data_IF_404953691154
#
_entry.id   IF_404953691154
#
_cell.length_a   1.000
_cell.length_b   1.000
_cell.length_c   1.000
_cell.angle_alpha   90.00
_cell.angle_beta   90.00
_cell.angle_gamma   90.00
#
_symmetry.space_group_name_H-M   'P 1'
#
loop_
_entity.id
_entity.type
_entity.pdbx_description
1 polymer ?
#
# COMPACT_ATOMS: atom_id res chain seq x y z
N UNK A 1 2.32 40.16 3.10
CA UNK A 1 3.70 41.71 3.24
C UNK A 1 3.26 42.88 1.96
N UNK A 2 2.31 43.70 2.78
CA UNK A 2 1.95 44.85 2.18
C UNK A 2 2.72 45.62 2.95
N UNK A 3 4.08 46.48 2.44
CA UNK A 3 4.61 47.52 2.92
C UNK A 3 3.80 48.63 2.23
N UNK A 4 3.49 49.33 3.33
CA UNK A 4 2.28 50.78 2.82
C UNK A 4 3.22 51.86 2.63
N UNK A 5 4.89 51.51 3.02
CA UNK A 5 5.60 52.94 2.68
C UNK A 5 6.62 52.15 2.00
N UNK A 6 7.04 52.84 0.89
CA UNK A 6 8.19 52.39 0.29
C UNK A 6 8.44 53.91 -0.37
N UNK A 7 9.62 54.50 -0.52
CA UNK A 7 9.63 55.78 -1.30
C UNK A 7 9.67 55.70 -2.88
N UNK A 8 9.00 56.63 -3.75
CA UNK A 8 8.52 56.75 -4.95
C UNK A 8 9.74 56.84 -5.86
N UNK A 9 10.86 56.66 -5.66
CA UNK A 9 12.36 56.73 -6.21
C UNK A 9 13.31 55.42 -6.46
N UNK A 10 13.02 54.19 -5.71
CA UNK A 10 14.00 53.23 -6.05
C UNK A 10 13.44 51.56 -6.18
N UNK A 11 11.90 51.98 -6.97
CA UNK A 11 11.72 50.52 -7.55
C UNK A 11 12.22 49.52 -8.46
N UNK A 12 13.37 49.89 -8.59
CA UNK A 12 14.42 48.80 -9.49
C UNK A 12 14.38 47.54 -8.99
N UNK A 13 14.36 47.58 -7.90
CA UNK A 13 14.23 45.87 -7.04
C UNK A 13 12.83 44.81 -7.52
N UNK A 14 11.46 45.98 -7.68
CA UNK A 14 10.49 44.99 -8.29
C UNK A 14 10.78 44.50 -9.39
N UNK A 15 11.32 45.03 -10.68
CA UNK A 15 10.95 44.29 -12.34
C UNK A 15 12.33 42.75 -12.23
N UNK A 16 13.50 42.92 -11.04
CA UNK A 16 14.03 42.11 -10.47
C UNK A 16 13.72 40.75 -9.87
N UNK A 17 12.89 41.32 -8.54
CA UNK A 17 11.77 40.16 -7.92
C UNK A 17 10.75 39.31 -9.19
N UNK A 18 10.18 40.17 -9.59
CA UNK A 18 9.41 39.86 -10.72
C UNK A 18 10.00 38.44 -11.95
N UNK A 19 11.13 38.93 -12.16
CA UNK A 19 11.90 37.97 -13.35
C UNK A 19 12.54 37.02 -12.37
N UNK A 20 12.42 36.94 -11.06
CA UNK A 20 13.22 35.85 -10.31
C UNK A 20 11.88 35.00 -10.08
N UNK A 21 10.70 35.40 -9.75
CA UNK A 21 9.61 34.79 -9.43
C UNK A 21 8.85 33.92 -10.61
N UNK A 22 9.40 34.98 -12.06
CA UNK A 22 9.10 33.49 -12.84
C UNK A 22 9.58 32.53 -13.30
N UNK A 23 10.98 32.90 -12.93
CA UNK A 23 12.10 31.68 -13.07
C UNK A 23 12.02 30.66 -12.24
N UNK A 24 11.54 31.10 -11.17
CA UNK A 24 11.24 29.97 -9.60
C UNK A 24 9.82 29.17 -10.11
N UNK A 25 8.98 30.00 -10.62
CA UNK A 25 8.00 29.32 -11.02
C UNK A 25 8.04 28.34 -12.11
N UNK A 26 8.78 28.72 -13.04
CA UNK A 26 8.60 27.73 -14.34
C UNK A 26 10.10 26.49 -13.98
N UNK A 27 11.22 26.43 -13.04
CA UNK A 27 11.98 25.93 -11.85
C UNK A 27 11.24 24.51 -11.51
N UNK A 28 10.19 25.22 -10.50
CA UNK A 28 9.22 24.66 -9.82
C UNK A 28 8.18 23.58 -10.54
N UNK A 29 7.70 24.15 -11.66
CA UNK A 29 7.02 23.39 -12.68
C UNK A 29 7.86 22.66 -13.17
N UNK A 30 8.77 22.64 -13.49
CA UNK A 30 9.90 21.96 -14.60
C UNK A 30 10.25 20.85 -13.41
N UNK A 31 10.43 20.80 -12.25
CA UNK A 31 10.89 19.74 -10.87
C UNK A 31 9.55 19.07 -11.40
N UNK A 32 7.85 19.72 -10.62
CA UNK A 32 6.99 18.57 -10.55
C UNK A 32 6.22 17.94 -11.80
N UNK A 33 6.52 18.86 -12.77
CA UNK A 33 6.52 17.79 -14.15
C UNK A 33 7.59 16.55 -14.38
N UNK A 34 8.52 16.64 -13.61
CA UNK A 34 9.90 15.72 -14.27
C UNK A 34 9.63 14.60 -12.98
N UNK A 35 8.84 14.97 -11.88
CA UNK A 35 8.41 14.00 -11.07
C UNK A 35 7.80 13.07 -10.83
N UNK A 36 7.01 13.59 -11.34
CA UNK A 36 5.23 13.04 -12.16
C UNK A 36 5.39 12.74 -13.45
N UNK A 37 6.65 12.65 -14.59
CA UNK A 37 7.40 11.75 -15.02
C UNK A 37 7.59 10.54 -14.76
N UNK A 38 8.19 10.36 -13.44
CA UNK A 38 8.41 9.26 -12.75
C UNK A 38 7.43 7.93 -12.11
N UNK A 39 6.39 8.75 -11.43
CA UNK A 39 4.88 8.43 -11.44
C UNK A 39 4.37 7.68 -12.68
N UNK A 40 4.28 8.16 -13.73
CA UNK A 40 4.02 8.15 -15.08
C UNK A 40 4.89 7.05 -15.47
N UNK A 41 6.20 6.73 -15.41
CA UNK A 41 6.54 5.65 -15.78
C UNK A 41 6.33 4.39 -15.18
N UNK A 42 6.17 4.34 -13.90
CA UNK A 42 5.13 3.41 -13.33
C UNK A 42 3.77 3.08 -14.02
N UNK A 43 3.30 3.88 -14.44
CA UNK A 43 1.67 3.87 -14.77
C UNK A 43 2.00 3.00 -16.24
N UNK A 44 3.09 3.39 -16.94
CA UNK A 44 3.22 3.19 -18.50
C UNK A 44 3.73 1.85 -18.38
N UNK A 45 4.79 1.05 -17.42
CA UNK A 45 4.96 -0.27 -17.31
C UNK A 45 3.86 -1.02 -16.85
N UNK A 46 3.13 -0.55 -15.98
CA UNK A 46 1.65 -1.54 -15.41
C UNK A 46 0.87 -1.50 -16.65
N UNK A 47 0.09 -0.58 -17.37
CA UNK A 47 -0.43 -0.62 -18.64
C UNK A 47 -0.05 -1.46 -19.73
N UNK A 48 1.24 -1.31 -19.89
CA UNK A 48 1.63 -2.44 -21.02
C UNK A 48 1.99 -3.30 -20.60
N UNK A 49 1.96 -4.20 -19.18
CA UNK A 49 2.17 -5.29 -18.73
C UNK A 49 0.52 -5.42 -18.76
N UNK A 50 -0.49 -4.67 -18.52
CA UNK A 50 -1.32 -5.37 -18.53
C UNK A 50 -2.32 -5.18 -19.98
N UNK A 51 -1.85 -4.33 -20.82
CA UNK A 51 -2.09 -4.96 -22.12
C UNK A 51 -1.92 -5.98 -22.65
N UNK A 52 -0.65 -6.51 -22.53
CA UNK A 52 0.37 -7.50 -22.87
C UNK A 52 -0.06 -8.81 -22.41
N UNK A 53 -0.78 -8.58 -21.05
CA UNK A 53 -1.00 -10.01 -21.03
C UNK A 53 -2.37 -10.39 -21.19
N UNK A 54 -3.63 -8.93 -21.23
CA UNK A 54 -4.62 -9.42 -21.14
C UNK A 54 -5.02 -10.03 -22.87
N UNK A 55 -3.72 -9.34 -23.98
CA UNK A 55 -4.33 -10.43 -25.81
C UNK A 55 -2.63 -11.54 -25.40
N UNK A 56 -1.63 -11.73 -25.08
CA UNK A 56 -0.96 -12.98 -24.78
C UNK A 56 -1.02 -13.15 -23.69
N UNK A 57 -0.64 -14.16 -22.97
CA UNK A 57 -0.34 -14.92 -21.68
C UNK A 57 1.14 -15.35 -22.01
N UNK A 58 1.96 -14.27 -20.73
CA UNK A 58 3.40 -15.02 -20.56
C UNK A 58 3.55 -16.07 -19.89
N UNK A 59 4.55 -16.95 -19.65
CA UNK A 59 4.71 -17.55 -18.43
C UNK A 59 4.73 -16.92 -17.21
N UNK A 60 4.33 -17.51 -16.48
CA UNK A 60 3.96 -17.24 -14.80
C UNK A 60 5.38 -16.58 -14.41
N UNK A 61 6.87 -17.03 -14.70
CA UNK A 61 8.00 -16.73 -13.96
C UNK A 61 8.42 -15.16 -14.86
N UNK A 62 8.00 -15.43 -16.38
CA UNK A 62 8.16 -14.23 -16.99
C UNK A 62 7.02 -12.65 -16.42
N UNK A 63 5.91 -13.67 -15.91
CA UNK A 63 5.05 -12.23 -15.35
C UNK A 63 5.28 -11.54 -14.10
N UNK A 64 5.73 -12.68 -13.09
CA UNK A 64 6.47 -12.10 -11.78
C UNK A 64 7.95 -11.24 -12.28
N UNK A 65 8.75 -11.67 -12.65
CA UNK A 65 9.60 -10.92 -12.95
C UNK A 65 9.33 -9.43 -13.72
N UNK A 66 8.48 -9.10 -14.49
CA UNK A 66 7.64 -8.12 -15.24
C UNK A 66 7.09 -7.10 -13.71
N UNK A 67 6.23 -7.65 -13.13
CA UNK A 67 5.44 -7.15 -12.08
C UNK A 67 6.44 -6.84 -10.60
N UNK A 68 7.79 -7.95 -10.45
CA UNK A 68 9.05 -7.47 -9.71
C UNK A 68 9.99 -6.32 -10.13
N UNK A 69 9.73 -6.64 -11.62
CA UNK A 69 10.49 -4.63 -12.01
C UNK A 69 9.74 -3.22 -11.66
N UNK A 70 8.31 -3.82 -11.55
CA UNK A 70 7.51 -2.27 -11.44
C UNK A 70 7.74 -2.05 -9.98
N UNK A 71 7.65 -3.20 -9.19
CA UNK A 71 8.28 -2.75 -7.59
C UNK A 71 9.49 -1.88 -7.61
N UNK A 72 10.44 -2.24 -8.39
CA UNK A 72 11.70 -2.04 -8.17
C UNK A 72 11.64 -0.31 -8.87
N UNK A 73 10.87 -0.09 -9.76
CA UNK A 73 11.04 0.93 -10.27
C UNK A 73 10.18 2.02 -8.84
N UNK A 74 9.27 1.48 -8.35
CA UNK A 74 8.66 2.28 -7.30
C UNK A 74 9.02 2.12 -6.00
N UNK A 75 10.43 1.56 -5.92
CA UNK A 75 11.25 1.80 -4.64
C UNK A 75 12.26 2.69 -5.11
N UNK A 76 12.57 2.90 -6.53
CA UNK A 76 13.99 3.53 -6.48
C UNK A 76 12.95 5.05 -6.66
N UNK A 77 11.84 5.01 -7.52
CA UNK A 77 11.04 6.67 -6.52
C UNK A 77 11.23 6.28 -5.87
N UNK A 78 10.82 5.46 -4.44
CA UNK A 78 10.48 6.01 -3.27
C UNK A 78 11.79 6.62 -2.37
N UNK A 79 13.16 6.06 -2.77
CA UNK A 79 14.03 5.64 -1.57
C UNK A 79 14.77 7.54 -2.25
N UNK A 80 14.77 7.79 -3.60
CA UNK A 80 14.92 9.30 -4.23
C UNK A 80 14.29 10.41 -4.10
N UNK A 81 12.78 10.02 -3.55
CA UNK A 81 11.90 11.07 -3.10
C UNK A 81 12.29 11.84 -1.79
N UNK A 82 11.88 12.79 -1.17
CA UNK A 82 12.02 13.02 -0.27
C UNK A 82 10.60 12.67 0.77
N UNK A 83 10.63 12.36 2.20
CA UNK A 83 9.96 11.53 3.04
C UNK A 83 8.71 12.27 3.76
N UNK A 84 9.14 13.70 3.31
CA UNK A 84 7.81 14.98 3.34
C UNK A 84 7.54 15.05 2.29
N UNK A 85 7.89 14.46 0.89
CA UNK A 85 7.12 15.21 -0.43
C UNK A 85 5.78 14.62 -0.36
N UNK A 86 4.80 15.39 -1.00
CA UNK A 86 3.88 14.97 -1.65
C UNK A 86 3.53 13.74 -2.52
N UNK A 87 4.87 13.80 -3.38
CA UNK A 87 4.89 12.74 -4.48
C UNK A 87 5.00 11.30 -3.91
N UNK A 88 5.53 10.91 -2.35
CA UNK A 88 4.87 9.91 -1.98
C UNK A 88 3.13 9.64 -1.38
N UNK A 89 2.95 10.21 -0.95
CA UNK A 89 1.31 10.44 -0.90
C UNK A 89 0.86 10.08 -2.14
N UNK A 90 0.92 11.12 -3.49
CA UNK A 90 0.77 10.10 -5.11
C UNK A 90 0.81 9.28 -5.34
N UNK A 91 2.40 8.28 -5.01
CA UNK A 91 2.47 7.17 -5.16
C UNK A 91 1.29 6.22 -4.21
N UNK A 92 1.49 6.30 -3.01
CA UNK A 92 0.41 5.88 -2.18
C UNK A 92 -0.95 5.90 -2.58
N UNK A 93 -1.43 6.95 -3.09
CA UNK A 93 -2.38 7.07 -3.95
C UNK A 93 -3.12 6.30 -5.31
N UNK A 94 -1.86 6.12 -5.98
CA UNK A 94 -1.24 5.45 -7.13
C UNK A 94 -1.97 4.08 -6.71
N UNK A 95 -0.89 3.43 -5.59
CA UNK A 95 -0.98 2.26 -5.09
C UNK A 95 -2.53 1.76 -4.78
N UNK A 96 -3.64 2.35 -4.05
CA UNK A 96 -4.54 2.48 -3.52
C UNK A 96 -5.77 2.23 -4.86
N UNK A 97 -5.23 3.23 -5.74
CA UNK A 97 -6.41 3.04 -6.94
C UNK A 97 -5.83 1.86 -7.78
N UNK A 98 -4.62 1.54 -8.01
CA UNK A 98 -4.53 0.00 -8.78
C UNK A 98 -4.77 -0.93 -7.70
N UNK A 99 -5.04 -0.99 -6.29
CA UNK A 99 -5.61 -2.15 -5.60
C UNK A 99 -7.40 -2.11 -6.50
N UNK A 100 -8.07 -0.91 -6.55
CA UNK A 100 -9.36 -1.06 -6.82
C UNK A 100 -9.67 -0.98 -7.71
N UNK A 101 -8.49 -0.92 -9.26
CA UNK A 101 -9.02 -1.48 -10.31
C UNK A 101 -9.60 -2.37 -10.97
N UNK A 102 -10.49 -2.49 -11.86
CA UNK A 102 -11.49 -3.49 -12.67
C UNK A 102 -10.21 -4.84 -12.94
N UNK A 103 -10.38 -6.17 -12.89
CA UNK A 103 -9.15 -7.09 -12.75
C UNK A 103 -8.65 -7.37 -14.48
N UNK A 104 -7.54 -7.19 -14.82
CA UNK A 104 -6.68 -7.54 -15.81
C UNK A 104 -7.51 -9.03 -16.62
N UNK A 105 -8.50 -9.04 -17.39
CA UNK A 105 -9.09 -10.39 -17.94
C UNK A 105 -8.57 -10.68 -19.71
N UNK A 106 -8.07 -11.64 -19.43
CA UNK A 106 -7.60 -12.22 -20.59
C UNK A 106 -8.28 -13.42 -21.33
N UNK A 107 -8.57 -13.01 -22.64
CA UNK A 107 -9.47 -14.03 -23.24
C UNK A 107 -8.50 -15.88 -23.60
N UNK A 108 -9.13 -16.31 -23.08
CA UNK A 108 -8.67 -17.72 -22.94
C UNK A 108 -9.74 -18.79 -23.56
N UNK A 109 -9.14 -19.88 -24.12
CA UNK A 109 -9.97 -20.87 -24.73
C UNK A 109 -10.39 -21.99 -23.15
N UNK A 110 -11.56 -21.79 -23.50
CA UNK A 110 -12.57 -22.69 -22.61
C UNK A 110 -12.22 -24.20 -22.47
N UNK A 111 -11.49 -24.45 -20.97
CA UNK A 111 -10.87 -25.76 -20.66
C UNK A 111 -11.65 -26.96 -20.69
N UNK A 112 -12.86 -26.76 -20.45
CA UNK A 112 -14.12 -27.11 -20.15
C UNK A 112 -14.36 -27.71 -21.58
N UNK A 113 -14.68 -26.72 -22.27
CA UNK A 113 -15.00 -27.15 -24.03
C UNK A 113 -14.88 -28.02 -24.31
N UNK A 114 -15.10 -29.24 -24.62
CA UNK A 114 -14.76 -30.98 -25.21
C UNK A 114 -14.35 -30.23 -26.34
N UNK A 115 -13.01 -29.90 -26.88
CA UNK A 115 -12.62 -29.82 -28.15
C UNK A 115 -13.42 -30.74 -29.42
N UNK A 116 -13.87 -29.87 -30.33
CA UNK A 116 -14.26 -30.64 -31.01
C UNK A 116 -13.74 -32.23 -31.61
N UNK A 117 -14.45 -33.45 -31.72
CA UNK A 117 -14.19 -34.64 -32.56
C UNK A 117 -13.37 -34.55 -33.68
N UNK A 118 -13.42 -32.98 -34.34
CA UNK A 118 -13.17 -32.80 -35.60
C UNK A 118 -11.35 -32.65 -35.16
N UNK A 119 -11.33 -31.48 -34.36
CA UNK A 119 -9.86 -31.22 -33.58
C UNK A 119 -9.10 -32.17 -33.11
N UNK A 120 -9.54 -33.33 -32.24
CA UNK A 120 -9.02 -34.37 -31.91
C UNK A 120 -8.39 -35.42 -32.46
N UNK A 121 -9.59 -35.60 -33.74
CA UNK A 121 -9.34 -36.39 -34.98
C UNK A 121 -7.91 -35.78 -36.10
N UNK A 122 -8.10 -34.70 -36.27
CA UNK A 122 -6.95 -33.98 -36.92
C UNK A 122 -5.83 -34.07 -36.22
N UNK A 123 -5.71 -33.73 -35.07
CA UNK A 123 -4.41 -34.40 -34.28
C UNK A 123 -4.09 -35.62 -34.32
N UNK A 124 -4.80 -36.84 -33.89
CA UNK A 124 -4.70 -37.85 -34.42
C UNK A 124 -4.34 -38.31 -35.58
N UNK A 125 -4.76 -37.55 -36.72
CA UNK A 125 -4.16 -37.62 -38.45
C UNK A 125 -2.66 -37.11 -38.42
N UNK A 126 -2.52 -35.93 -37.85
CA UNK A 126 -1.12 -35.61 -37.72
C UNK A 126 -0.09 -35.93 -36.80
N UNK A 127 -0.53 -36.85 -36.01
CA UNK A 127 0.24 -37.70 -35.10
C UNK A 127 0.52 -39.16 -35.93
N UNK A 128 -0.28 -39.40 -36.67
CA UNK A 128 -0.06 -40.67 -37.35
C UNK A 128 1.01 -40.48 -38.56
N UNK A 129 0.61 -39.10 -39.11
CA UNK A 129 1.45 -38.87 -40.20
C UNK A 129 2.79 -38.13 -40.16
N UNK A 130 3.03 -37.38 -38.82
CA UNK A 130 4.23 -37.30 -38.64
C UNK A 130 5.41 -37.78 -36.86
N UNK A 131 4.68 -38.69 -36.52
CA UNK A 131 5.07 -39.09 -35.19
C UNK A 131 4.80 -37.78 -33.84
N UNK A 132 4.52 -36.64 -34.29
CA UNK A 132 4.46 -35.88 -33.21
C UNK A 132 3.36 -35.18 -33.05
N UNK A 133 2.54 -35.01 -31.76
CA UNK A 133 1.57 -34.65 -31.47
C UNK A 133 1.06 -33.07 -31.83
N UNK A 134 0.35 -32.91 -32.56
CA UNK A 134 0.02 -31.59 -33.29
C UNK A 134 0.18 -30.14 -32.18
N UNK A 135 0.86 -29.37 -31.94
CA UNK A 135 1.42 -28.09 -31.13
C UNK A 135 -0.13 -27.58 -31.19
N UNK A 136 -1.23 -27.96 -31.14
CA UNK A 136 -2.15 -26.52 -31.10
C UNK A 136 -1.80 -26.27 -29.32
N UNK A 137 -1.95 -24.68 -29.43
CA UNK A 137 -1.47 -24.10 -27.50
C UNK A 137 -2.65 -23.78 -26.75
N UNK A 138 -3.44 -25.37 -26.74
CA UNK A 138 -4.59 -25.76 -25.79
C UNK A 138 -3.24 -25.72 -24.21
N UNK A 139 -3.06 -24.97 -23.53
CA UNK A 139 -2.48 -24.75 -22.35
C UNK A 139 -3.55 -25.45 -21.27
N UNK A 140 -3.57 -27.03 -21.25
CA UNK A 140 -3.99 -27.27 -20.43
C UNK A 140 -3.09 -26.93 -18.52
N UNK A 141 -3.98 -25.91 -17.74
CA UNK A 141 -3.52 -25.61 -16.75
C UNK A 141 -3.80 -26.74 -16.01
N UNK A 142 -2.55 -27.15 -14.43
CA UNK A 142 -2.90 -28.46 -14.01
C UNK A 142 -3.65 -27.42 -12.54
N UNK A 143 -4.70 -28.00 -12.54
CA UNK A 143 -6.01 -27.09 -11.07
C UNK A 143 -4.89 -27.23 -10.12
N UNK A 144 -4.76 -25.47 -9.56
CA UNK A 144 -4.37 -25.08 -8.58
C UNK A 144 -4.75 -26.32 -7.42
N UNK A 145 -4.11 -27.06 -6.58
CA UNK A 145 -4.61 -27.28 -5.17
C UNK A 145 -5.33 -26.52 -4.55
N UNK A 146 -6.40 -26.50 -3.95
CA UNK A 146 -7.45 -26.44 -3.39
C UNK A 146 -6.80 -25.42 -2.06
N UNK A 147 -6.41 -24.39 -2.01
CA UNK A 147 -6.31 -23.64 -0.82
C UNK A 147 -7.83 -23.92 0.13
N UNK A 148 -7.79 -24.17 1.26
CA UNK A 148 -8.79 -24.68 2.08
C UNK A 148 -9.14 -23.29 2.49
N UNK A 149 -10.10 -22.83 2.25
CA UNK A 149 -10.77 -21.31 2.85
C UNK A 149 -10.78 -21.41 4.11
N UNK A 150 -10.64 -20.60 4.95
CA UNK A 150 -10.83 -20.87 6.71
C UNK A 150 -12.06 -19.86 6.86
N UNK A 151 -12.60 -20.26 7.31
CA UNK A 151 -13.95 -18.95 7.50
C UNK A 151 -14.48 -19.80 9.10
N UNK A 152 -14.25 -18.73 9.93
CA UNK A 152 -14.47 -19.08 11.51
C UNK A 152 -15.23 -18.04 11.64
N UNK A 153 -16.61 -18.77 11.57
CA UNK A 153 -18.31 -18.65 12.13
C UNK A 153 -17.91 -19.42 13.49
N UNK A 154 -18.41 -18.99 14.56
CA UNK A 154 -18.02 -19.72 15.54
C UNK A 154 -18.05 -18.58 16.97
N UNK A 155 -19.42 -18.90 17.57
CA UNK A 155 -19.86 -18.84 18.48
C UNK A 155 -19.74 -19.64 19.71
N UNK A 156 -18.94 -19.85 20.54
CA UNK A 156 -18.99 -20.85 21.80
C UNK A 156 -20.34 -20.91 22.88
N UNK A 157 -20.75 -21.57 23.50
CA UNK A 157 -21.64 -21.84 23.87
C UNK A 157 -22.45 -20.97 25.05
N UNK A 158 -24.10 -20.73 25.47
CA UNK A 158 -25.02 -20.61 26.61
C UNK A 158 -24.89 -21.68 27.21
N UNK A 159 -25.28 -21.06 29.30
CA UNK A 159 -26.00 -21.97 30.03
C UNK A 159 -26.32 -21.36 30.92
N UNK A 160 -27.76 -21.94 31.46
CA UNK A 160 -28.41 -21.81 32.59
C UNK A 160 -29.25 -20.66 32.56
N UNK A 161 -30.83 -20.72 33.23
CA UNK A 161 -31.66 -21.42 33.72
C UNK A 161 -32.73 -21.06 33.58
N UNK A 162 -33.92 -22.32 33.91
CA UNK A 162 -35.14 -21.85 34.95
C UNK A 162 -36.40 -20.80 33.88
N UNK A 163 -37.48 -21.16 34.08
CA UNK A 163 -38.51 -20.21 33.80
C UNK A 163 -40.05 -20.65 33.04
N UNK A 164 -40.11 -21.97 32.74
CA UNK A 164 -41.73 -22.09 32.25
C UNK A 164 -42.71 -22.56 32.86
N UNK A 165 -44.34 -21.89 32.32
CA UNK A 165 -45.55 -22.14 33.01
C UNK A 165 -46.49 -21.99 31.70
N UNK A 166 -47.40 -22.25 31.78
CA UNK A 166 -48.57 -22.00 30.81
C UNK A 166 -49.62 -21.09 30.53
N UNK A 167 -50.42 -21.80 29.18
CA UNK A 167 -51.44 -20.95 28.42
C UNK A 167 -52.74 -20.66 29.84
N UNK A 168 -53.56 -19.89 29.60
CA UNK A 168 -54.70 -20.58 28.58
C UNK A 168 -54.99 -18.79 27.56
N UNK A 169 -56.44 -18.69 27.12
CA UNK A 169 -57.10 -18.48 26.42
C UNK A 169 -58.29 -17.56 26.50
N UNK A 170 -58.40 -16.15 26.26
CA UNK A 170 -59.90 -15.29 26.00
C UNK A 170 -59.07 -14.10 25.13
N UNK A 171 -60.22 -13.13 24.04
CA UNK A 171 -61.10 -13.37 23.42
C UNK A 171 -61.65 -12.11 23.87
N UNK A 172 -61.61 -11.14 22.38
CA UNK A 172 -62.76 -10.44 21.90
C UNK A 172 -62.39 -9.10 21.14
N UNK A 173 -62.96 -8.92 20.49
CA UNK A 173 -64.23 -8.18 19.64
C UNK A 173 -64.16 -6.60 19.94
N UNK A 174 -64.47 -5.87 18.87
CA UNK A 174 -65.29 -5.78 17.97
C UNK A 174 -64.44 -4.45 16.90
N UNK A 175 -65.24 -4.38 15.69
CA UNK A 175 -65.16 -3.48 14.35
C UNK A 175 -64.73 -2.23 14.62
N UNK A 176 -64.51 -1.52 13.29
CA UNK A 176 -65.17 -1.76 11.84
C UNK A 176 -64.85 -0.53 11.19
N UNK A 177 -64.66 -0.28 9.96
CA UNK A 177 -65.98 -0.14 9.01
C UNK A 177 -65.49 -0.37 7.26
N UNK A 178 -66.45 0.47 6.42
CA UNK A 178 -66.82 0.15 5.42
C UNK A 178 -66.26 1.18 4.12
N UNK A 179 -66.06 1.55 2.89
CA UNK A 179 -65.90 2.12 1.79
C UNK A 179 -66.07 1.67 0.89
N UNK A 180 -66.78 1.68 0.27
CA UNK A 180 -66.78 1.22 -1.61
C UNK A 180 -67.21 2.11 -2.92
N UNK A 181 -66.38 2.12 -3.65
CA UNK A 181 -66.92 2.04 -5.27
C UNK A 181 -65.94 1.23 -6.20
N UNK A 182 -66.13 0.64 -7.33
CA UNK A 182 -66.62 0.54 -8.45
C UNK A 182 -66.50 1.44 -10.31
N UNK A 183 -67.63 0.91 -10.88
CA UNK A 183 -66.90 1.38 -12.48
C UNK A 183 -65.89 1.41 -13.09
N UNK A 184 -65.28 0.58 -14.12
CA UNK A 184 -66.24 0.39 -15.64
C UNK A 184 -65.51 1.80 -16.41
N UNK A 185 -65.31 2.23 -17.79
CA UNK A 185 -65.35 1.31 -18.60
C UNK A 185 -64.80 1.16 -19.91
N UNK A 186 -64.88 0.76 -21.11
CA UNK A 186 -64.32 0.87 -22.19
C UNK A 186 -62.89 0.41 -22.61
N UNK A 187 -62.63 -0.32 -23.66
CA UNK A 187 -63.20 -1.20 -24.58
C UNK A 187 -62.51 -0.28 -26.39
N UNK A 188 -61.58 -1.21 -27.18
CA UNK A 188 -61.71 -0.97 -27.99
C UNK A 188 -61.07 -2.33 -29.01
N UNK A 189 -61.06 -1.87 -30.22
CA UNK A 189 -61.30 -3.25 -31.49
C UNK A 189 -60.27 -2.87 -32.86
N UNK A 190 -60.34 -3.68 -33.73
CA UNK A 190 -60.41 -3.17 -35.35
C UNK A 190 -58.81 -3.47 -35.83
N UNK A 191 -58.28 -4.00 -37.05
CA UNK A 191 -59.02 -4.66 -38.07
C UNK A 191 -58.10 -5.27 -38.70
N UNK A 192 -58.69 -6.21 -39.57
CA UNK A 192 -58.03 -6.72 -40.98
C UNK A 192 -57.35 -5.80 -42.02
N UNK A 193 -56.22 -6.67 -42.74
CA UNK A 193 -56.07 -6.67 -43.86
C UNK A 193 -55.66 -7.99 -44.76
N UNK A 194 -55.82 -8.18 -45.29
CA UNK A 194 -55.21 -9.65 -46.19
C UNK A 194 -55.42 -9.29 -47.92
N UNK A 195 -54.21 -9.83 -48.82
CA UNK A 195 -54.31 -9.94 -49.87
C UNK A 195 -53.05 -10.80 -50.84
N UNK A 196 -53.15 -12.01 -50.80
CA UNK A 196 -53.28 -12.88 -52.03
C UNK A 196 -51.79 -12.70 -53.01
N UNK A 197 -51.04 -13.93 -53.26
CA UNK A 197 -50.85 -14.30 -54.34
C UNK A 197 -50.09 -14.43 -55.48
N UNK A 198 -49.21 -15.33 -56.21
CA UNK A 198 -49.28 -15.91 -57.39
C UNK A 198 -47.60 -15.98 -58.37
N UNK A 199 -47.73 -16.89 -59.07
CA UNK A 199 -46.89 -17.07 -60.08
C UNK A 199 -45.36 -17.39 -59.89
N UNK A 200 -44.94 -18.23 -59.63
CA UNK A 200 -43.02 -18.49 -59.87
C UNK A 200 -42.47 -18.60 -60.88
N UNK A 201 -41.07 -18.74 -60.48
CA UNK A 201 -40.30 -19.46 -62.44
C UNK A 201 -39.58 -20.27 -61.67
N UNK A 202 -39.16 -21.14 -62.61
CA UNK A 202 -38.31 -22.55 -62.58
C UNK A 202 -36.64 -22.27 -63.07
N UNK A 203 -35.73 -22.07 -62.26
CA UNK A 203 -34.20 -21.54 -62.84
C UNK A 203 -33.17 -23.16 -61.96
N UNK A 204 -32.65 -23.33 -62.76
CA UNK A 204 -31.87 -24.96 -62.39
C UNK A 204 -30.70 -24.20 -61.68
N UNK A 205 -29.95 -25.13 -60.75
CA UNK A 205 -28.92 -24.96 -60.24
C UNK A 205 -27.61 -24.64 -61.47
N UNK A 206 -26.54 -24.22 -60.25
CA UNK A 206 -25.36 -24.10 -61.20
C UNK A 206 -24.59 -24.43 -59.97
N UNK A 207 -23.85 -25.71 -59.27
CA UNK A 207 -23.21 -25.94 -57.90
C UNK A 207 -21.74 -25.25 -58.15
N UNK A 208 -21.72 -24.47 -57.00
CA UNK A 208 -20.22 -23.72 -57.23
C UNK A 208 -19.97 -23.17 -56.00
N UNK A 209 -20.78 -23.46 -54.52
CA UNK A 209 -20.35 -22.03 -53.71
C UNK A 209 -20.17 -22.99 -52.33
N UNK A 210 -20.03 -24.17 -52.15
CA UNK A 210 -19.87 -24.73 -51.01
C UNK A 210 -18.74 -26.05 -50.35
N UNK A 211 -18.18 -25.13 -50.43
CA UNK A 211 -16.44 -25.89 -49.51
C UNK A 211 -15.41 -24.97 -48.69
N UNK A 212 -15.85 -23.47 -48.90
CA UNK A 212 -14.97 -22.28 -48.09
C UNK A 212 -15.46 -22.52 -46.97
N UNK A 213 -16.93 -22.32 -46.62
CA UNK A 213 -17.99 -21.90 -45.57
C UNK A 213 -17.88 -23.12 -44.90
N UNK A 214 -17.04 -24.33 -44.85
CA UNK A 214 -16.75 -25.19 -44.13
C UNK A 214 -16.67 -25.01 -42.57
N UNK A 215 -17.16 -24.95 -41.83
CA UNK A 215 -16.68 -24.96 -40.23
C UNK A 215 -15.63 -24.51 -39.70
N UNK A 216 -15.51 -23.04 -39.74
CA UNK A 216 -14.95 -22.05 -38.93
C UNK A 216 -15.58 -22.41 -37.81
N UNK A 217 -15.52 -23.66 -36.66
CA UNK A 217 -15.64 -23.52 -35.57
C UNK A 217 -15.30 -22.93 -34.35
N UNK A 218 -16.33 -22.32 -34.39
CA UNK A 218 -15.44 -20.79 -33.06
C UNK A 218 -15.22 -21.70 -31.90
N UNK A 219 -14.24 -21.92 -31.38
CA UNK A 219 -13.78 -22.48 -30.19
C UNK A 219 -14.36 -21.72 -28.77
N UNK A 220 -15.07 -21.87 -28.28
CA UNK A 220 -15.80 -20.52 -26.85
C UNK A 220 -14.41 -20.04 -26.41
N UNK A 221 -14.58 -18.91 -26.19
CA UNK A 221 -13.29 -17.87 -25.07
C UNK A 221 -13.98 -17.57 -24.25
N UNK A 222 -13.41 -17.68 -22.58
CA UNK A 222 -13.99 -17.65 -21.77
C UNK A 222 -13.25 -15.89 -21.43
N UNK A 223 -12.92 -15.48 -20.31
CA UNK A 223 -12.62 -14.11 -19.88
C UNK A 223 -12.09 -14.76 -18.37
N UNK A 224 -10.71 -15.14 -18.77
CA UNK A 224 -10.23 -15.57 -17.16
C UNK A 224 -9.58 -14.37 -16.53
N UNK A 225 -9.63 -14.35 -15.23
CA UNK A 225 -8.87 -13.22 -14.81
C UNK A 225 -7.28 -13.39 -14.84
N UNK A 226 -6.10 -12.60 -15.17
CA UNK A 226 -4.89 -12.76 -15.09
C UNK A 226 -4.13 -12.84 -13.69
N UNK A 227 -3.97 -14.34 -12.89
CA UNK A 227 -3.12 -14.20 -11.38
C UNK A 227 -1.70 -14.49 -11.12
N UNK A 228 -1.16 -14.77 -10.59
CA UNK A 228 0.37 -14.57 -10.11
C UNK A 228 -0.03 -15.12 -8.44
N UNK A 229 0.87 -16.40 -7.91
CA UNK A 229 0.70 -16.99 -7.24
C UNK A 229 -0.87 -17.36 -6.60
N UNK A 230 -1.57 -17.34 -7.35
CA UNK A 230 -3.61 -17.45 -7.29
C UNK A 230 -4.09 -15.80 -7.08
N UNK A 231 -2.99 -14.71 -6.44
CA UNK A 231 -3.55 -12.96 -6.43
C UNK A 231 -3.63 -12.63 -7.87
N UNK A 232 -4.72 -12.08 -7.97
CA UNK A 232 -5.22 -11.48 -8.79
C UNK A 232 -4.55 -10.21 -9.37
N UNK A 233 -3.56 -9.86 -10.32
CA UNK A 233 -2.69 -9.20 -11.08
C UNK A 233 -3.43 -7.26 -10.54
N UNK A 234 -2.44 -6.86 -10.09
CA UNK A 234 -2.68 -5.55 -9.53
C UNK A 234 -4.01 -5.32 -8.44
N UNK A 235 -5.08 -6.11 -8.56
CA UNK A 235 -5.48 -5.72 -7.33
C UNK A 235 -5.43 -6.27 -5.98
N UNK A 236 -4.77 -7.48 -5.90
CA UNK A 236 -3.83 -8.04 -4.78
C UNK A 236 -2.48 -7.48 -4.16
N UNK A 237 -1.92 -6.50 -5.27
CA UNK A 237 -0.89 -6.30 -5.23
C UNK A 237 0.11 -7.45 -5.21
N UNK A 238 0.52 -8.34 -5.67
CA UNK A 238 1.15 -9.31 -5.99
C UNK A 238 2.68 -9.23 -5.98
N UNK A 239 3.46 -10.25 -4.98
CA UNK A 239 4.44 -9.85 -4.78
C UNK A 239 5.18 -8.18 -3.84
N UNK A 240 4.12 -7.50 -3.73
CA UNK A 240 5.10 -6.74 -3.36
C UNK A 240 5.40 -6.53 -1.81
N UNK A 241 4.41 -7.20 -0.62
CA UNK A 241 4.78 -7.07 0.74
C UNK A 241 6.23 -7.91 0.49
N UNK A 242 6.30 -9.15 -0.05
CA UNK A 242 7.49 -9.80 -0.13
C UNK A 242 8.72 -8.96 -0.91
N UNK A 243 8.28 -8.23 -1.86
CA UNK A 243 9.13 -7.31 -2.43
C UNK A 243 9.53 -6.14 -1.14
N UNK A 244 8.41 -5.63 -0.61
CA UNK A 244 9.20 -4.73 0.16
C UNK A 244 9.80 -5.00 1.24
N UNK A 245 9.39 -6.38 1.96
CA UNK A 245 10.04 -7.41 3.02
C UNK A 245 11.34 -7.30 2.80
N UNK A 246 12.00 -7.78 1.54
CA UNK A 246 13.84 -7.65 1.39
C UNK A 246 14.29 -6.41 1.25
N UNK A 247 13.67 -5.54 0.84
CA UNK A 247 14.24 -3.63 0.79
C UNK A 247 14.17 -3.51 2.17
N UNK A 248 13.07 -3.75 3.21
CA UNK A 248 13.17 -3.34 4.61
C UNK A 248 14.15 -4.34 5.43
N UNK A 249 14.81 -5.43 5.07
CA UNK A 249 15.21 -6.22 6.09
C UNK A 249 17.12 -5.22 5.36
N UNK A 250 16.81 -4.88 4.01
CA UNK A 250 17.90 -4.32 3.37
C UNK A 250 18.32 -2.26 4.13
N UNK A 251 17.51 -2.47 5.04
CA UNK A 251 17.32 -1.03 5.13
C UNK A 251 18.73 -0.26 6.14
N UNK A 252 19.36 -1.04 6.57
CA UNK A 252 20.66 -0.85 7.10
C UNK A 252 21.41 -0.11 5.98
N UNK A 253 21.86 -0.34 4.83
CA UNK A 253 22.39 -0.41 4.19
C UNK A 253 22.52 1.70 2.82
N UNK A 254 21.35 1.99 3.15
CA UNK A 254 19.98 3.31 2.98
C UNK A 254 20.89 4.55 3.74
N UNK A 255 20.94 5.38 3.48
CA UNK A 255 21.68 6.37 4.24
C UNK A 255 20.39 7.20 4.91
N UNK A 256 20.41 8.80 5.64
CA UNK A 256 19.10 8.45 6.88
C UNK A 256 18.17 8.82 6.13
N UNK A 257 18.63 9.62 4.95
CA UNK A 257 17.18 10.12 3.91
C UNK A 257 16.43 8.79 3.37
N UNK A 258 17.01 8.40 2.72
CA UNK A 258 16.51 7.01 1.94
C UNK A 258 15.73 6.14 3.35
N UNK A 259 16.09 5.90 4.36
CA UNK A 259 15.82 5.00 5.65
C UNK A 259 14.53 5.80 5.73
N UNK A 260 14.13 7.16 5.70
CA UNK A 260 13.24 8.19 6.15
C UNK A 260 12.20 8.18 5.12
N UNK A 261 12.69 8.05 3.80
CA UNK A 261 11.83 7.81 2.55
C UNK A 261 10.74 6.96 2.97
N UNK A 262 11.79 5.70 2.51
CA UNK A 262 10.98 4.30 2.70
C UNK A 262 9.83 4.21 3.96
N UNK A 263 10.61 4.24 5.11
CA UNK A 263 9.52 4.09 6.41
C UNK A 263 8.22 5.31 5.81
N UNK A 264 8.42 6.43 5.69
CA UNK A 264 7.25 7.27 4.98
C UNK A 264 6.45 7.00 3.89
N UNK A 265 6.93 6.34 3.61
CA UNK A 265 6.32 5.41 2.41
C UNK A 265 5.09 4.22 3.21
N UNK A 266 5.75 3.35 3.78
CA UNK A 266 5.24 2.35 4.40
C UNK A 266 4.17 2.92 5.64
N UNK A 267 4.28 3.61 6.35
CA UNK A 267 3.64 4.98 7.26
C UNK A 267 2.43 5.44 6.57
N UNK A 268 2.32 6.01 5.11
CA UNK A 268 1.22 6.38 4.25
C UNK A 268 0.34 5.46 3.31
N UNK A 269 1.24 4.10 3.42
CA UNK A 269 0.33 2.63 3.21
C UNK A 269 -0.62 2.09 3.94
N UNK A 270 0.14 1.95 5.55
CA UNK A 270 -0.66 1.91 6.36
C UNK A 270 -1.72 2.88 6.63
N UNK A 271 -1.66 3.88 6.52
CA UNK A 271 -3.09 4.95 6.63
C UNK A 271 -3.18 5.22 5.66
N UNK A 272 -3.65 4.91 4.48
CA UNK A 272 -4.33 4.60 3.47
C UNK A 272 -5.25 3.48 3.13
N UNK A 273 -4.70 1.92 4.08
CA UNK A 273 -5.13 1.37 4.46
C UNK A 273 -4.95 -0.24 3.15
N UNK A 274 -3.84 0.34 2.71
CA UNK A 274 -2.71 -1.10 1.61
C UNK A 274 -2.72 -1.94 2.87
N UNK A 275 -2.86 -3.08 2.24
CA UNK A 275 -2.61 -4.87 2.94
C UNK A 275 -2.28 -4.29 4.59
N UNK A 276 -3.34 -3.52 5.67
CA UNK A 276 -3.07 -3.03 6.82
C UNK A 276 -2.16 -3.85 7.69
N UNK A 277 -2.45 -5.08 7.55
CA UNK A 277 -1.62 -6.47 8.52
C UNK A 277 -0.44 -6.29 8.19
N UNK A 278 -0.21 -7.19 7.03
CA UNK A 278 1.15 -6.99 6.29
C UNK A 278 2.15 -6.15 6.65
N UNK A 279 1.55 -4.74 6.35
CA UNK A 279 2.59 -3.42 6.07
C UNK A 279 2.72 -3.01 7.39
N UNK A 280 1.67 -3.37 8.59
CA UNK A 280 1.37 -3.54 10.16
C UNK A 280 2.64 -3.58 11.26
N UNK A 281 2.70 -5.22 10.48
CA UNK A 281 3.49 -6.00 11.05
C UNK A 281 5.31 -5.23 10.70
N UNK A 282 5.15 -4.96 9.22
CA UNK A 282 6.49 -4.28 9.63
C UNK A 282 6.43 -2.77 9.76
N UNK A 283 5.54 -1.96 9.86
CA UNK A 283 5.80 -0.77 11.44
C UNK A 283 6.02 -1.11 12.24
N UNK A 284 5.30 -2.22 12.47
CA UNK A 284 5.64 -2.77 14.39
C UNK A 284 6.91 -3.25 14.57
N UNK A 285 7.61 -3.88 13.65
CA UNK A 285 8.92 -4.47 13.29
C UNK A 285 9.88 -3.27 13.16
N UNK A 286 9.64 -1.88 12.80
CA UNK A 286 10.86 -1.26 12.78
C UNK A 286 10.57 0.13 14.03
N UNK A 287 9.48 -0.21 14.84
CA UNK A 287 9.04 0.55 16.04
C UNK A 287 10.23 -0.37 16.89
N UNK A 288 9.38 -1.65 17.31
CA UNK A 288 10.22 -2.33 18.07
C UNK A 288 12.10 -2.33 17.84
N UNK A 289 12.63 -2.18 17.04
CA UNK A 289 13.86 -2.42 16.79
C UNK A 289 14.45 -0.97 17.16
N UNK A 290 13.49 0.04 16.97
CA UNK A 290 14.25 1.25 17.34
C UNK A 290 14.07 1.47 18.91
N UNK A 291 13.39 1.03 19.32
CA UNK A 291 12.68 1.65 20.64
C UNK A 291 12.96 0.49 22.05
N UNK A 292 12.35 -0.79 21.41
CA UNK A 292 12.40 -2.06 22.29
C UNK A 292 13.45 -2.93 22.04
N UNK A 293 14.29 -3.04 21.69
CA UNK A 293 15.75 -3.41 21.22
C UNK A 293 16.55 -2.68 21.91
N UNK A 294 17.59 -3.40 22.50
CA UNK A 294 19.04 -3.11 23.11
C UNK A 294 19.56 -2.51 21.80
N UNK A 295 20.20 -0.91 21.51
CA UNK A 295 21.23 -0.45 20.48
C UNK A 295 21.80 0.59 21.17
N UNK A 296 23.02 0.68 20.67
CA UNK A 296 24.14 1.49 21.14
C UNK A 296 23.53 3.16 20.76
N UNK A 297 23.53 3.78 21.56
CA UNK A 297 23.46 5.36 21.22
C UNK A 297 24.83 5.84 20.48
N UNK A 298 25.09 6.78 19.66
CA UNK A 298 26.09 7.42 19.24
C UNK A 298 26.11 8.91 20.18
N UNK A 299 26.84 9.10 21.21
CA UNK A 299 27.71 10.23 21.46
C UNK A 299 28.01 11.08 20.00
N UNK A 300 28.05 11.84 19.20
CA UNK A 300 28.22 12.33 18.44
C UNK A 300 29.57 13.57 18.72
N UNK A 301 30.61 12.92 18.92
CA UNK A 301 31.65 14.12 19.41
C UNK A 301 32.04 15.24 18.10
N UNK A 302 31.41 15.76 17.07
CA UNK A 302 31.84 16.64 16.12
C UNK A 302 30.08 16.52 15.59
N UNK A 303 29.42 17.61 16.12
CA UNK A 303 28.01 17.97 15.43
C UNK A 303 28.05 19.21 13.91
N UNK A 304 28.83 19.22 13.66
CA UNK A 304 28.92 20.73 12.43
C UNK A 304 28.96 20.29 11.21
N UNK A 305 29.03 18.64 10.78
CA UNK A 305 29.42 18.14 9.09
C UNK A 305 27.72 18.17 8.73
N UNK A 306 26.78 18.40 9.25
CA UNK A 306 24.88 17.80 9.05
C UNK A 306 24.64 19.52 8.34
N UNK A 307 25.47 20.64 8.91
CA UNK A 307 24.25 22.22 8.47
C UNK A 307 24.43 22.32 7.06
N UNK A 308 23.56 23.06 6.73
CA UNK A 308 23.64 23.65 5.11
C UNK A 308 24.71 24.83 4.95
N UNK A 309 26.00 24.27 5.32
CA UNK A 309 26.73 25.66 4.88
C UNK A 309 26.99 25.87 3.45
N UNK A 310 27.00 26.68 2.52
CA UNK A 310 27.45 26.98 1.51
C UNK A 310 29.04 27.38 1.60
N UNK A 311 30.05 26.54 2.20
CA UNK A 311 31.62 27.03 2.07
C UNK A 311 32.31 26.33 0.53
N UNK A 312 33.21 26.71 0.27
CA UNK A 312 33.84 26.40 -0.82
C UNK A 312 34.76 25.36 -0.55
N UNK A 313 34.47 24.24 -0.34
CA UNK A 313 35.18 23.33 -0.10
C UNK A 313 36.27 22.74 -1.23
N UNK A 314 37.04 22.71 -1.03
CA UNK A 314 37.94 22.32 -2.12
C UNK A 314 37.55 21.70 -3.69
N UNK A 315 38.32 21.32 -4.73
CA UNK A 315 38.07 20.64 -5.48
C UNK A 315 38.67 19.27 -5.32
N UNK A 316 39.18 19.13 -4.57
CA UNK A 316 40.41 17.96 -4.28
C UNK A 316 39.00 16.82 -2.97
N UNK A 317 38.92 17.62 -2.26
CA UNK A 317 37.59 17.24 -1.48
C UNK A 317 36.27 16.36 -1.89
N UNK A 318 35.71 16.87 -2.80
CA UNK A 318 34.85 16.84 -4.04
C UNK A 318 35.63 16.20 -4.84
N UNK A 319 36.56 15.60 -5.28
CA UNK A 319 36.93 14.07 -5.93
C UNK A 319 37.12 13.09 -5.22
N UNK A 320 37.85 13.47 -3.84
CA UNK A 320 37.55 12.22 -2.92
C UNK A 320 36.37 11.62 -2.71
N UNK A 321 35.45 12.57 -1.93
CA UNK A 321 34.15 12.18 -1.51
C UNK A 321 33.20 11.39 -2.70
N UNK A 322 33.68 11.93 -4.35
CA UNK A 322 33.20 11.08 -5.04
C UNK A 322 33.78 9.86 -5.03
N UNK A 323 34.87 9.39 -5.62
CA UNK A 323 35.18 8.25 -5.24
C UNK A 323 35.05 6.94 -4.37
N UNK A 324 34.88 7.08 -3.29
CA UNK A 324 34.49 7.10 -2.02
C UNK A 324 32.79 6.57 -2.68
N UNK A 325 31.87 7.45 -3.09
CA UNK A 325 30.73 7.13 -3.55
C UNK A 325 30.52 6.34 -4.31
N UNK A 326 31.36 6.50 -5.77
CA UNK A 326 31.52 5.56 -6.59
C UNK A 326 31.86 4.02 -6.09
N UNK A 327 33.02 3.89 -5.09
CA UNK A 327 33.25 2.47 -4.76
C UNK A 327 32.11 1.60 -4.11
N UNK A 328 31.35 2.26 -3.28
CA UNK A 328 30.00 2.16 -2.53
C UNK A 328 29.19 1.24 -3.26
N UNK A 329 28.91 2.27 -4.81
CA UNK A 329 27.74 1.85 -5.63
C UNK A 329 28.30 0.35 -6.32
N UNK A 330 29.35 0.30 -6.41
CA UNK A 330 30.30 -0.55 -7.04
C UNK A 330 29.92 -2.34 -6.72
N UNK A 331 29.63 -2.01 -4.96
CA UNK A 331 29.74 -3.23 -3.96
C UNK A 331 28.13 -4.00 -4.39
N UNK A 332 27.14 -2.85 -4.21
CA UNK A 332 25.71 -3.26 -4.71
C UNK A 332 25.29 -4.32 -5.28
N UNK A 333 25.65 -4.43 -6.25
CA UNK A 333 25.81 -5.44 -7.12
C UNK A 333 25.91 -7.25 -7.21
N UNK A 334 26.84 -7.51 -5.97
CA UNK A 334 26.97 -8.41 -5.16
C UNK A 334 25.88 -8.85 -4.08
N UNK A 335 25.53 -10.00 -4.63
CA UNK A 335 24.64 -10.72 -4.09
C UNK A 335 24.43 -11.03 -2.70
N UNK A 336 24.16 -10.03 -1.82
CA UNK A 336 24.29 -9.80 -0.68
C UNK A 336 23.38 -11.03 0.53
N UNK A 337 23.34 -11.92 0.61
CA UNK A 337 22.45 -12.76 1.86
C UNK A 337 21.90 -12.31 2.75
N UNK A 338 20.62 -12.60 3.67
CA UNK A 338 19.38 -12.46 4.50
C UNK A 338 20.74 -12.06 5.38
N UNK A 339 21.46 -13.17 6.40
CA UNK A 339 22.27 -12.87 6.93
C UNK A 339 23.21 -11.99 7.26
N UNK A 340 23.40 -12.01 5.93
CA UNK A 340 24.64 -10.62 6.12
C UNK A 340 23.70 -8.97 5.73
N UNK A 341 22.51 -8.91 5.17
CA UNK A 341 21.55 -7.99 5.77
C UNK A 341 21.34 -7.64 7.23
N UNK A 342 21.06 -8.70 8.02
CA UNK A 342 20.75 -9.24 9.07
C UNK A 342 22.11 -8.30 10.21
N UNK A 343 23.17 -9.15 9.63
CA UNK A 343 24.53 -8.14 10.57
C UNK A 343 25.19 -6.71 10.22
N UNK A 344 24.20 -6.51 9.37
CA UNK A 344 24.17 -4.79 8.76
C UNK A 344 22.99 -3.77 9.84
N UNK A 345 22.05 -4.17 9.99
CA UNK A 345 21.03 -3.91 10.02
C UNK A 345 21.27 -3.71 12.06
N UNK A 346 21.78 -4.99 12.68
CA UNK A 346 22.39 -4.91 13.98
C UNK A 346 23.47 -4.05 14.54
N UNK A 347 24.30 -3.54 13.19
CA UNK A 347 24.77 -2.52 13.53
C UNK A 347 24.29 -1.07 14.04
N UNK A 348 23.13 -0.88 13.54
CA UNK A 348 22.46 0.39 13.43
C UNK A 348 22.32 0.53 14.97
N UNK A 349 22.77 2.33 15.15
CA UNK A 349 22.85 2.93 16.58
C UNK A 349 21.02 3.27 16.85
N UNK A 350 20.61 3.93 17.79
CA UNK A 350 19.56 4.22 18.06
C UNK A 350 19.35 6.08 16.97
N UNK A 351 20.67 6.52 17.20
CA UNK A 351 20.65 7.63 15.96
C UNK A 351 20.13 7.32 14.74
N UNK A 352 20.49 6.14 14.50
CA UNK A 352 20.35 5.78 12.69
C UNK A 352 19.07 5.12 12.80
N UNK A 353 18.05 4.87 13.41
CA UNK A 353 16.62 4.36 13.11
C UNK A 353 15.47 5.44 14.10
N UNK A 354 16.08 6.15 14.87
CA UNK A 354 14.80 7.08 15.08
C UNK A 354 14.43 7.88 14.49
N UNK A 355 15.14 8.55 13.50
CA UNK A 355 14.09 9.05 11.95
C UNK A 355 13.34 9.03 12.04
N UNK A 356 13.72 7.62 11.13
CA UNK A 356 12.94 6.83 9.75
C UNK A 356 11.68 6.04 11.01
N UNK A 357 11.65 5.62 11.95
CA UNK A 357 10.31 5.48 13.24
C UNK A 357 9.94 6.52 13.41
N UNK A 358 10.36 7.66 13.83
CA UNK A 358 9.53 9.18 13.84
C UNK A 358 8.76 9.29 12.38
N UNK A 359 9.11 9.51 11.48
CA UNK A 359 8.56 9.59 9.82
C UNK A 359 7.70 8.72 9.57
N UNK A 360 7.96 7.16 10.30
CA UNK A 360 6.69 6.20 10.23
C UNK A 360 5.64 6.72 11.44
N UNK A 361 5.89 7.44 12.73
CA UNK A 361 4.83 7.12 13.51
C UNK A 361 3.87 8.39 12.63
N UNK A 362 4.82 9.68 12.30
CA UNK A 362 3.87 10.77 11.88
C UNK A 362 2.98 10.23 10.86
N UNK A 363 3.15 9.56 9.83
CA UNK A 363 2.25 9.24 8.66
C UNK A 363 1.25 8.50 9.44
N UNK A 364 1.61 7.11 10.23
CA UNK A 364 0.55 6.43 10.22
C UNK A 364 0.03 6.05 12.15
N UNK A 365 0.77 7.29 12.81
CA UNK A 365 0.30 7.01 14.40
C UNK A 365 -1.02 6.76 14.90
N UNK A 366 -1.81 7.55 14.45
CA UNK A 366 -3.25 7.19 14.59
C UNK A 366 -3.97 5.93 13.99
N UNK A 367 -3.51 5.32 12.84
CA UNK A 367 -3.79 3.97 12.64
C UNK A 367 -3.34 2.84 13.94
N UNK A 368 -1.82 3.50 13.94
CA UNK A 368 -0.96 2.32 14.96
C UNK A 368 -2.00 2.17 16.31
N UNK A 369 -2.58 3.85 17.12
CA UNK A 369 -3.39 3.78 18.15
C UNK A 369 -4.60 3.06 18.00
N UNK A 370 -4.77 3.08 17.03
CA UNK A 370 -6.43 2.23 16.42
C UNK A 370 -6.13 1.13 16.62
N UNK A 371 -5.05 0.35 15.79
CA UNK A 371 -4.83 -1.52 15.83
C UNK A 371 -4.87 -1.55 17.51
N UNK A 372 -3.54 -0.71 18.41
CA UNK A 372 -3.27 -0.67 19.67
C UNK A 372 -4.27 -1.33 20.25
N UNK A 373 -5.60 -0.32 20.40
CA UNK A 373 -6.62 -0.27 21.30
C UNK A 373 -7.79 -1.69 20.87
N UNK A 374 -7.37 -1.97 19.48
CA UNK A 374 -8.56 -3.60 18.82
C UNK A 374 -7.60 -4.61 19.21
N UNK A 375 -6.79 -4.49 19.88
CA UNK A 375 -5.78 -6.19 20.57
C UNK A 375 -5.64 -6.37 19.27
N UNK A 376 -4.79 -5.77 18.28
CA UNK A 376 -5.23 -6.55 17.07
C UNK A 376 -3.90 -7.27 17.03
N UNK A 377 -4.15 -8.51 16.67
CA UNK A 377 -3.27 -9.97 16.58
C UNK A 377 -3.21 -10.71 15.56
N UNK A 378 -2.07 -10.86 14.99
CA UNK A 378 -1.46 -11.43 13.41
C UNK A 378 -0.91 -12.88 13.90
N UNK A 379 -2.24 -13.71 14.06
CA UNK A 379 -1.81 -15.34 13.78
C UNK A 379 -1.94 -15.96 12.38
N UNK A 380 -0.98 -16.60 11.87
CA UNK A 380 -1.29 -17.86 10.43
C UNK A 380 -0.62 -16.45 9.41
N UNK A 381 -0.48 -15.28 9.51
CA UNK A 381 0.08 -14.55 8.45
C UNK A 381 1.63 -14.69 7.73
N UNK A 382 2.66 -15.04 8.95
CA UNK A 382 3.70 -15.91 8.65
C UNK A 382 3.85 -17.06 9.84
N UNK A 383 4.52 -17.88 9.00
CA UNK A 383 5.17 -18.84 10.29
C UNK A 383 6.28 -18.06 11.42
N UNK A 384 6.59 -17.11 11.13
CA UNK A 384 7.71 -16.59 11.92
C UNK A 384 6.96 -15.41 13.00
N UNK A 385 6.76 -15.45 14.11
CA UNK A 385 6.27 -14.07 15.20
C UNK A 385 6.88 -12.98 15.22
N UNK A 386 8.22 -13.31 14.82
CA UNK A 386 9.77 -12.60 14.13
C UNK A 386 9.17 -11.56 14.31
N UNK A 387 7.59 -10.71 13.92
CA UNK A 387 6.85 -9.45 13.65
C UNK A 387 6.23 -9.13 14.70
N UNK A 388 5.90 -10.35 15.33
CA UNK A 388 4.71 -9.47 16.46
C UNK A 388 5.86 -9.31 17.65
N UNK A 389 6.50 -10.01 18.17
CA UNK A 389 7.34 -10.67 19.17
C UNK A 389 7.50 -9.07 19.83
N UNK A 390 7.54 -9.02 20.68
CA UNK A 390 7.99 -8.00 22.07
C UNK A 390 9.67 -7.50 21.72
N UNK A 391 10.28 -6.46 21.93
CA UNK A 391 11.03 -6.98 22.09
C UNK A 391 12.12 -6.41 23.43
N UNK A 392 13.55 -7.00 23.59
CA UNK A 392 14.49 -7.37 25.21
C UNK A 392 14.10 -6.34 25.88
N UNK A 393 13.95 -4.97 25.56
CA UNK A 393 14.16 -3.71 26.79
C UNK A 393 12.12 -3.68 26.90
N UNK A 394 11.46 -4.24 26.45
CA UNK A 394 10.18 -4.14 26.77
C UNK A 394 9.33 -5.36 27.48
N UNK A 395 10.07 -6.49 27.12
CA UNK A 395 9.18 -7.84 27.88
C UNK A 395 8.95 -7.23 29.53
N UNK A 396 9.82 -7.33 30.14
CA UNK A 396 9.55 -7.44 31.35
C UNK A 396 8.31 -5.80 31.73
N UNK A 397 8.41 -5.01 31.05
CA UNK A 397 7.32 -4.05 31.04
C UNK A 397 5.92 -4.68 30.68
N UNK A 398 5.82 -5.44 29.56
CA UNK A 398 4.84 -5.81 28.53
C UNK A 398 4.57 -7.14 28.94
N UNK A 399 4.99 -7.84 29.33
CA UNK A 399 4.71 -9.30 29.57
C UNK A 399 4.23 -9.86 28.94
N UNK A 400 4.25 -11.26 29.00
CA UNK A 400 3.68 -12.53 27.96
C UNK A 400 2.18 -12.15 27.53
N UNK A 401 1.99 -12.90 26.30
CA UNK A 401 0.85 -13.18 25.49
C UNK A 401 0.39 -11.60 25.28
N UNK A 402 1.16 -10.23 25.32
CA UNK A 402 1.22 -9.47 24.59
C UNK A 402 1.26 -9.14 23.35
N UNK A 403 1.77 -10.30 22.80
CA UNK A 403 2.15 -9.90 21.00
C UNK A 403 2.04 -8.51 20.05
N UNK A 404 2.36 -8.02 19.22
CA UNK A 404 1.45 -7.47 17.85
C UNK A 404 1.28 -6.20 18.57
N UNK A 405 0.39 -5.76 18.14
CA UNK A 405 -0.20 -4.35 18.76
C UNK A 405 -1.09 -4.05 20.25
N UNK A 406 -0.09 -3.83 21.58
CA UNK A 406 -0.62 -3.77 22.64
C UNK A 406 -0.85 -2.32 23.35
N UNK A 407 -1.65 -2.12 24.25
CA UNK A 407 -1.75 -1.40 25.10
C UNK A 407 -0.46 -0.55 25.84
N UNK A 408 -0.02 -1.76 26.35
CA UNK A 408 1.55 -1.84 27.03
C UNK A 408 2.56 -1.46 26.63
N UNK A 409 2.68 -2.18 25.31
CA UNK A 409 4.09 -1.40 24.29
C UNK A 409 3.56 0.22 23.96
N UNK A 410 2.48 0.36 24.07
CA UNK A 410 2.22 1.99 23.47
C UNK A 410 2.96 2.55 24.38
N UNK A 411 2.70 2.38 25.69
CA UNK A 411 2.75 2.95 27.16
C UNK A 411 4.30 2.68 27.40
N UNK A 412 5.05 1.90 27.08
CA UNK A 412 6.58 1.58 27.01
C UNK A 412 7.14 2.12 26.21
N UNK A 413 6.52 2.65 24.38
CA UNK A 413 6.87 3.48 23.82
C UNK A 413 7.56 4.91 24.05
N UNK A 414 6.24 5.81 24.80
CA UNK A 414 6.31 6.55 25.32
C UNK A 414 7.30 6.92 26.38
N UNK A 415 7.40 5.97 27.54
CA UNK A 415 8.44 5.83 28.83
C UNK A 415 9.60 5.91 27.63
N UNK A 416 10.10 4.99 26.89
CA UNK A 416 11.40 4.87 26.06
C UNK A 416 11.29 6.67 25.38
N UNK A 417 10.98 7.11 24.27
CA UNK A 417 10.81 8.23 24.10
C UNK A 417 11.08 9.37 25.04
N UNK A 418 10.49 9.24 26.36
CA UNK A 418 10.76 10.24 27.74
C UNK A 418 12.27 9.83 27.84
N UNK A 419 12.34 8.89 27.94
CA UNK A 419 14.11 8.74 28.31
C UNK A 419 14.86 8.61 27.41
N UNK A 420 14.91 8.64 25.76
CA UNK A 420 15.52 9.54 24.98
C UNK A 420 15.84 11.19 25.47
N UNK A 421 14.46 11.81 25.20
CA UNK A 421 14.51 12.78 25.33
C UNK A 421 14.85 13.60 26.51
N UNK A 422 15.13 13.06 27.74
CA UNK A 422 15.98 13.69 28.89
C UNK A 422 17.79 13.24 28.74
N UNK A 423 18.12 12.89 27.78
CA UNK A 423 19.11 12.78 26.78
C UNK A 423 19.96 14.44 26.55
N UNK A 424 21.19 14.44 26.94
CA UNK A 424 21.63 15.80 26.45
C UNK A 424 22.07 15.76 24.93
N UNK A 425 22.20 14.44 25.04
CA UNK A 425 22.70 14.45 22.72
C UNK A 425 21.63 15.55 22.38
N UNK A 426 21.63 16.89 22.08
CA UNK A 426 20.80 17.28 21.33
C UNK A 426 19.83 17.26 20.46
N UNK A 427 20.79 16.80 18.93
CA UNK A 427 19.76 16.09 17.81
C UNK A 427 18.66 14.95 18.54
N UNK A 428 19.25 14.14 19.00
CA UNK A 428 18.57 12.72 19.49
C UNK A 428 17.18 13.03 20.07
N UNK A 429 17.59 14.12 21.54
CA UNK A 429 16.62 14.24 22.39
C UNK A 429 15.64 15.21 20.95
N UNK A 430 16.15 15.96 20.56
CA UNK A 430 14.69 17.09 20.13
C UNK A 430 13.79 15.98 19.05
N UNK A 431 14.63 14.94 18.32
CA UNK A 431 13.93 13.67 17.30
C UNK A 431 12.52 12.91 18.40
N UNK A 432 13.45 12.31 19.51
CA UNK A 432 12.68 12.09 20.71
C UNK A 432 11.66 12.61 21.39
N UNK A 433 11.56 13.98 21.69
CA UNK A 433 10.34 14.87 21.89
C UNK A 433 9.49 14.97 20.79
N UNK A 434 9.56 15.04 19.99
CA UNK A 434 8.90 14.82 18.28
C UNK A 434 8.05 13.66 18.43
N UNK A 435 9.10 12.54 18.33
CA UNK A 435 8.26 11.04 18.73
C UNK A 435 7.19 10.92 19.72
N UNK A 436 7.41 11.63 21.02
CA UNK A 436 6.65 11.91 22.22
C UNK A 436 5.68 12.76 22.04
N UNK A 437 5.58 13.34 20.89
CA UNK A 437 4.66 14.59 20.58
C UNK A 437 3.49 13.68 19.92
N UNK A 438 3.78 12.58 19.15
CA UNK A 438 3.25 11.97 17.94
C UNK A 438 2.82 11.24 18.44
N UNK A 439 2.88 10.32 19.31
CA UNK A 439 2.65 9.26 20.10
C UNK A 439 1.27 9.63 21.23
N UNK A 440 1.36 10.96 20.91
CA UNK A 440 0.23 11.84 22.06
C UNK A 440 -0.76 12.19 21.55
N UNK A 441 -0.52 13.00 20.77
CA UNK A 441 -1.34 13.52 19.34
C UNK A 441 -2.32 11.88 18.64
N UNK A 442 -1.43 10.61 18.49
CA UNK A 442 -2.05 9.85 17.66
C UNK A 442 -3.05 9.17 18.36
N UNK A 443 -3.11 9.03 19.83
CA UNK A 443 -4.22 8.53 20.55
C UNK A 443 -5.55 9.46 20.24
N UNK A 444 -5.93 11.01 20.58
CA UNK A 444 -6.49 11.82 20.40
C UNK A 444 -6.77 12.13 18.92
N UNK A 445 -6.02 11.66 17.98
CA UNK A 445 -6.82 11.54 16.65
C UNK A 445 -7.50 10.69 16.05
N UNK A 446 -7.18 9.77 16.77
CA UNK A 446 -8.10 8.09 16.67
C UNK A 446 -9.04 8.37 17.24
N UNK A 447 -9.52 9.15 18.33
CA UNK A 447 -10.39 9.25 19.25
C UNK A 447 -10.28 8.43 20.51
N UNK A 448 -9.30 8.15 20.92
CA UNK A 448 -8.94 7.48 22.07
C UNK A 448 -8.13 7.97 22.90
N UNK A 449 -8.00 7.78 24.44
CA UNK A 449 -7.35 8.52 25.14
C UNK A 449 -6.67 7.33 25.68
N UNK A 450 -5.25 7.59 25.67
CA UNK A 450 -4.30 6.58 26.72
C UNK A 450 -4.05 7.23 27.92
N UNK A 451 -3.51 6.28 29.37
CA UNK A 451 -3.15 7.14 30.11
C UNK A 451 -1.99 7.90 29.83
N UNK A 452 -2.24 9.14 30.72
CA UNK A 452 -1.16 10.24 30.70
C UNK A 452 -2.25 11.71 29.17
N UNK A 453 -2.52 11.19 28.33
CA UNK A 453 -3.08 11.79 27.23
C UNK A 453 -3.06 13.51 27.30
N UNK A 454 -4.13 13.56 27.97
CA UNK A 454 -4.80 14.77 28.68
C UNK A 454 -4.05 15.58 29.11
N UNK A 455 -3.46 14.79 30.21
CA UNK A 455 -2.08 15.22 31.03
C UNK A 455 -1.15 15.97 30.06
N UNK A 456 -0.57 15.19 29.50
CA UNK A 456 0.88 15.63 28.97
C UNK A 456 -0.18 16.54 27.77
N UNK A 457 -1.13 16.96 27.31
CA UNK A 457 -2.23 18.08 26.06
C UNK A 457 -2.16 19.18 27.42
N UNK A 458 -2.65 18.94 28.29
CA UNK A 458 -2.99 20.39 29.28
C UNK A 458 -1.50 20.90 29.49
N UNK A 459 -0.56 20.01 30.01
CA UNK A 459 1.04 21.02 30.34
C UNK A 459 1.38 21.70 29.24
N UNK A 460 1.23 21.09 27.57
CA UNK A 460 2.30 21.68 26.85
C UNK A 460 1.27 22.67 26.22
N UNK A 461 0.19 22.70 26.36
CA UNK A 461 -0.81 23.56 26.48
C UNK A 461 -0.66 24.89 27.19
N UNK A 462 -0.42 24.11 28.69
CA UNK A 462 0.01 25.68 29.53
C UNK A 462 1.21 26.02 29.03
N UNK A 463 2.20 25.44 28.73
CA UNK A 463 3.78 25.93 28.24
C UNK A 463 3.63 26.92 27.12
N UNK A 464 2.71 26.28 26.38
CA UNK A 464 2.68 27.18 25.42
C UNK A 464 2.14 28.69 25.70
N UNK A 465 0.80 28.55 26.78
CA UNK A 465 0.42 29.71 26.69
C UNK A 465 0.90 30.77 27.81
N UNK A 466 1.81 30.52 28.35
CA UNK A 466 2.64 30.93 29.15
C UNK A 466 4.25 31.51 28.48
N UNK A 467 4.40 31.15 27.75
CA UNK A 467 5.53 31.19 26.56
C UNK A 467 5.01 32.22 25.37
N UNK A 468 3.92 33.11 25.55
CA UNK A 468 3.01 33.29 24.64
C UNK A 468 4.48 34.18 23.25
N UNK A 469 3.80 33.92 21.84
CA UNK A 469 4.56 34.37 20.87
C UNK A 469 6.02 33.72 20.30
N UNK A 470 5.74 33.55 19.26
CA UNK A 470 6.66 33.40 18.20
C UNK A 470 7.96 32.31 18.34
N UNK A 471 7.85 30.62 17.52
CA UNK A 471 8.99 30.25 16.90
C UNK A 471 9.90 29.55 18.38
N UNK A 472 9.76 29.53 19.76
CA UNK A 472 10.34 28.17 20.37
C UNK A 472 9.09 27.09 20.25
N UNK A 473 10.41 25.89 19.85
CA UNK A 473 10.15 24.72 19.70
C UNK A 473 9.23 23.95 21.05
N UNK A 474 8.23 23.32 20.95
CA UNK A 474 7.40 22.66 21.48
C UNK A 474 8.57 21.29 22.82
N UNK A 475 9.67 21.00 21.30
CA UNK A 475 10.48 19.93 22.32
C UNK A 475 11.10 20.98 23.62
N UNK A 476 10.91 22.01 24.18
CA UNK A 476 11.51 22.99 25.12
C UNK A 476 10.79 22.57 26.16
N UNK A 477 10.16 21.75 26.23
CA UNK A 477 9.15 21.26 27.90
C UNK A 477 10.05 20.62 28.56
N UNK A 478 10.56 20.91 29.86
CA UNK A 478 10.99 20.27 30.79
C UNK A 478 9.79 19.22 31.14
N UNK A 479 10.46 17.94 31.47
CA UNK A 479 9.81 16.61 31.29
C UNK A 479 10.07 16.32 32.48
N UNK A 480 9.24 16.57 33.78
CA UNK A 480 9.61 16.33 34.64
C UNK A 480 8.25 15.45 35.89
#
# INVERSE_FOLDING_TARGET
>A
MEHEECDDRSHNCLPAYFRGSRALRTITKMYLDSEAARIREVEEAIEWISSKESLRPSGESILKKKVSNVWDMVYKFVISTDYDSPLLDSMVFFLVNLKNSPPVRQRVHDPETHLPKIVKDSNRIWKNATGQDLKIFVRKLKPSPKSSGFCEDGDPPSDTSEGGIQLPTTADTEKSDEGKAKAQEKAGQQNHDENNSSSGAVRLDTTKKTTEELNRVEVPMVNQTVQIDGMTLWNELPLLDDFLYHKFMGIGQLDRREKCSLAGLLGRMVAGGLCKYKFGCMALWLIRETLETPRLVKLDDNPDEDGHGLEDQSDEDKSKKRQVKEKKKRQQNKTVTDDQLGKEFDKLSVNDLLPPCITLLDACGKNLAYLTKTKFTVRGLYDNNQWTRVGDLAADSVGEGEEGFSTRRWMFWKSRFKRLARLEIRPLSTEARRGLSILYDSGAKSGFEFPGDREYMRRSFEYLSRNGSLLQDPSSIDLD
#
